data_IF_907870995181
#
_entry.id   IF_907870995181
#
_cell.length_a   1.000
_cell.length_b   1.000
_cell.length_c   1.000
_cell.angle_alpha   90.00
_cell.angle_beta   90.00
_cell.angle_gamma   90.00
#
_symmetry.space_group_name_H-M   'P 1'
#
loop_
_entity.id
_entity.type
_entity.pdbx_description
1 polymer ?
#
# COMPACT_ATOMS: atom_id res chain seq x y z
N UNK A 1 35.56 8.10 68.59
CA UNK A 1 36.01 7.34 67.02
C UNK A 1 35.10 8.71 65.66
N UNK A 2 35.25 9.16 65.72
CA UNK A 2 34.71 10.02 64.43
C UNK A 2 35.62 10.39 63.31
N UNK A 3 34.47 9.98 62.15
CA UNK A 3 34.88 10.53 60.85
C UNK A 3 34.25 9.79 59.33
N UNK A 4 33.16 10.04 59.13
CA UNK A 4 32.91 9.32 57.74
C UNK A 4 32.55 11.01 57.08
N UNK A 5 33.04 11.08 55.92
CA UNK A 5 33.74 12.22 54.88
C UNK A 5 32.55 12.55 53.75
N UNK A 6 32.39 13.38 53.31
CA UNK A 6 32.02 13.90 52.17
C UNK A 6 32.06 12.62 51.21
N UNK A 7 31.03 12.66 49.90
CA UNK A 7 30.95 13.42 48.91
C UNK A 7 29.68 13.67 48.39
N UNK A 8 29.61 14.61 47.91
CA UNK A 8 28.18 15.34 46.89
C UNK A 8 28.35 14.86 45.38
N UNK A 9 27.29 14.96 44.57
CA UNK A 9 27.16 15.54 42.66
C UNK A 9 28.16 14.09 42.32
N UNK A 10 27.56 13.78 41.40
CA UNK A 10 28.10 13.37 39.59
C UNK A 10 26.82 12.94 39.30
N UNK A 11 25.92 13.32 37.72
CA UNK A 11 25.92 12.80 36.61
C UNK A 11 24.40 12.30 36.55
N UNK A 12 23.96 12.48 35.36
CA UNK A 12 23.20 12.02 34.01
C UNK A 12 21.75 11.66 34.93
N UNK A 13 20.50 12.28 34.30
CA UNK A 13 19.48 12.63 33.48
C UNK A 13 19.86 11.74 32.79
N UNK A 14 19.57 10.62 32.25
CA UNK A 14 19.29 9.84 31.30
C UNK A 14 17.95 9.36 31.05
N UNK A 15 17.42 10.40 29.92
CA UNK A 15 15.58 10.58 29.18
C UNK A 15 15.29 9.58 29.02
N UNK A 16 13.56 8.77 29.92
CA UNK A 16 12.84 8.11 29.12
C UNK A 16 12.16 8.77 27.88
N UNK A 17 12.38 8.25 26.82
CA UNK A 17 11.55 8.06 25.81
C UNK A 17 11.56 6.79 25.14
N UNK A 18 10.49 6.30 25.23
CA UNK A 18 9.24 6.34 24.72
C UNK A 18 9.53 5.82 23.61
N UNK A 19 8.33 4.40 23.00
CA UNK A 19 8.46 3.60 21.90
C UNK A 19 8.39 4.28 20.74
N UNK A 20 9.06 4.50 19.36
CA UNK A 20 8.12 4.39 18.21
C UNK A 20 8.79 2.75 17.66
N UNK A 21 7.22 2.34 18.34
CA UNK A 21 7.22 0.75 17.20
C UNK A 21 7.00 1.34 16.06
N UNK A 22 7.89 1.46 14.78
CA UNK A 22 7.65 1.72 13.40
C UNK A 22 7.09 0.27 12.82
N UNK A 23 5.53 0.58 12.90
CA UNK A 23 5.17 -0.77 12.39
C UNK A 23 5.55 -0.56 10.94
N UNK A 24 6.63 -1.68 10.46
CA UNK A 24 6.64 -1.84 9.24
C UNK A 24 5.76 -2.86 8.17
N UNK A 25 5.04 -1.52 7.90
CA UNK A 25 3.88 -2.87 6.83
C UNK A 25 4.29 -3.08 6.00
N UNK A 26 4.32 -4.69 5.82
CA UNK A 26 4.89 -5.35 4.42
C UNK A 26 4.00 -5.02 3.78
N UNK A 27 4.45 -3.99 2.57
CA UNK A 27 3.53 -3.55 1.66
C UNK A 27 3.95 -4.73 0.56
N UNK A 28 2.55 -5.32 0.11
CA UNK A 28 2.54 -6.35 -0.90
C UNK A 28 3.21 -5.12 -1.85
N UNK A 29 4.24 -5.13 -2.85
CA UNK A 29 4.25 -4.48 -3.95
C UNK A 29 3.94 -5.58 -5.54
N UNK A 30 3.30 -4.71 -6.45
CA UNK A 30 3.05 -5.20 -7.13
C UNK A 30 3.74 -4.62 -8.29
N UNK A 31 3.88 -5.11 -9.70
CA UNK A 31 4.54 -4.57 -10.79
C UNK A 31 3.14 -4.20 -11.92
N UNK A 32 3.07 -2.93 -12.54
CA UNK A 32 2.39 -2.75 -13.24
C UNK A 32 2.98 -2.96 -14.76
N UNK A 33 2.88 -3.85 -16.24
CA UNK A 33 3.00 -3.87 -16.93
C UNK A 33 2.23 -4.18 -17.92
N UNK A 34 1.10 -3.25 -18.32
CA UNK A 34 -0.26 -3.93 -19.20
C UNK A 34 -0.39 -2.90 -20.33
N UNK A 35 0.33 -3.20 -21.62
CA UNK A 35 0.15 -2.55 -22.74
C UNK A 35 -0.71 -2.68 -23.62
N UNK A 36 -1.81 -2.00 -24.32
CA UNK A 36 -3.12 -2.33 -24.91
C UNK A 36 -3.98 -3.73 -24.37
N UNK A 37 -3.87 -3.93 -22.94
CA UNK A 37 -4.26 -4.72 -22.27
C UNK A 37 -5.66 -5.35 -22.40
N UNK A 38 -6.48 -5.90 -22.52
CA UNK A 38 -7.93 -5.92 -22.45
C UNK A 38 -8.28 -5.60 -20.96
N UNK A 39 -9.11 -4.82 -20.42
CA UNK A 39 -10.05 -4.35 -19.27
C UNK A 39 -10.21 -5.81 -18.17
N UNK A 40 -11.10 -6.83 -18.70
CA UNK A 40 -11.03 -7.79 -17.77
C UNK A 40 -9.91 -8.46 -17.85
N UNK A 41 -9.23 -9.09 -18.54
CA UNK A 41 -7.14 -9.27 -18.40
C UNK A 41 -6.87 -8.69 -17.33
N UNK A 42 -6.47 -7.61 -16.95
CA UNK A 42 -5.75 -6.18 -16.36
C UNK A 42 -6.94 -6.96 -14.72
N UNK A 43 -7.75 -6.22 -14.91
CA UNK A 43 -8.41 -6.37 -13.44
C UNK A 43 -8.60 -8.00 -12.86
N UNK A 44 -8.42 -8.72 -13.81
CA UNK A 44 -8.26 -10.34 -12.66
C UNK A 44 -6.87 -10.43 -12.58
N UNK A 45 -5.83 -10.15 -12.99
CA UNK A 45 -4.60 -9.69 -12.81
C UNK A 45 -4.23 -9.15 -11.98
N UNK A 46 -4.75 -8.07 -11.46
CA UNK A 46 -4.81 -6.79 -10.48
C UNK A 46 -5.26 -7.53 -9.10
N UNK A 47 -6.63 -8.11 -9.44
CA UNK A 47 -7.45 -9.24 -8.37
C UNK A 47 -6.35 -10.01 -7.36
N UNK A 48 -6.03 -10.88 -8.20
CA UNK A 48 -4.76 -11.55 -7.87
C UNK A 48 -3.75 -11.56 -7.33
N UNK A 49 -3.14 -10.29 -7.88
CA UNK A 49 -1.89 -9.45 -7.02
C UNK A 49 -2.24 -9.06 -5.88
N UNK A 50 -3.48 -8.09 -6.09
CA UNK A 50 -4.06 -7.86 -4.83
C UNK A 50 -4.75 -8.58 -3.63
N UNK A 51 -4.33 -9.61 -3.90
CA UNK A 51 -5.59 -10.97 -3.17
C UNK A 51 -7.10 -10.26 -2.95
N UNK A 52 -7.71 -9.59 -3.78
CA UNK A 52 -9.30 -8.64 -3.82
C UNK A 52 -10.11 -9.87 -5.21
N UNK A 53 -11.39 -10.19 -5.15
CA UNK A 53 -12.18 -10.55 -5.65
C UNK A 53 -12.70 -9.20 -6.81
N UNK A 54 -12.06 -9.52 -7.78
CA UNK A 54 -12.88 -8.26 -8.64
C UNK A 54 -13.59 -8.93 -9.61
N UNK A 55 -14.82 -8.61 -9.73
CA UNK A 55 -16.20 -8.70 -10.35
C UNK A 55 -16.13 -8.06 -12.20
N UNK A 56 -15.64 -8.41 -13.00
CA UNK A 56 -16.00 -7.69 -14.21
C UNK A 56 -17.20 -7.72 -14.60
N UNK A 57 -18.49 -6.62 -15.24
CA UNK A 57 -19.47 -6.87 -16.07
C UNK A 57 -19.04 -7.05 -17.32
N UNK A 58 -19.89 -7.82 -17.94
CA UNK A 58 -19.95 -8.45 -19.65
C UNK A 58 -19.56 -6.93 -20.47
N UNK A 59 -20.20 -5.95 -20.14
CA UNK A 59 -20.39 -5.03 -21.29
C UNK A 59 -18.98 -3.90 -20.78
N UNK A 60 -18.21 -4.10 -20.26
CA UNK A 60 -16.58 -3.26 -19.83
C UNK A 60 -15.70 -4.29 -21.05
N UNK A 61 -16.39 -3.41 -21.79
CA UNK A 61 -14.75 -3.87 -23.02
C UNK A 61 -14.08 -2.78 -23.98
N UNK A 62 -12.78 -3.18 -23.52
CA UNK A 62 -11.94 -2.07 -24.08
C UNK A 62 -10.21 -2.35 -23.50
N UNK A 63 -9.45 -1.58 -24.36
CA UNK A 63 -8.01 -2.17 -24.21
C UNK A 63 -7.45 -0.45 -22.76
N UNK A 64 -6.56 -0.92 -22.33
CA UNK A 64 -5.91 0.13 -21.42
C UNK A 64 -4.83 -0.25 -21.25
N UNK A 65 -3.44 0.44 -21.06
CA UNK A 65 -2.32 0.97 -21.04
C UNK A 65 -2.15 1.66 -19.35
N UNK A 66 -1.42 0.52 -18.54
CA UNK A 66 -1.14 0.59 -17.29
C UNK A 66 0.35 0.23 -16.96
N UNK A 67 1.62 1.17 -17.04
CA UNK A 67 2.68 1.07 -16.51
C UNK A 67 3.11 1.85 -15.72
N UNK A 68 3.51 0.96 -14.47
CA UNK A 68 4.58 1.21 -13.47
C UNK A 68 5.92 1.32 -13.49
N UNK A 69 6.85 2.15 -13.08
CA UNK A 69 8.44 2.03 -13.57
C UNK A 69 9.02 1.67 -12.38
N UNK A 70 8.14 1.54 -10.87
CA UNK A 70 8.38 1.04 -9.96
C UNK A 70 7.48 -0.38 -9.38
N UNK A 71 7.77 -1.08 -8.77
CA UNK A 71 6.24 -2.05 -7.84
C UNK A 71 5.48 -0.75 -6.61
N UNK A 72 4.67 -0.56 -6.94
CA UNK A 72 4.16 0.12 -6.04
C UNK A 72 2.81 -1.13 -5.41
N UNK A 73 2.95 -0.70 -3.90
CA UNK A 73 1.73 -1.02 -3.13
C UNK A 73 0.72 -1.12 -3.91
N UNK A 74 -0.44 -2.27 -3.35
CA UNK A 74 -1.78 -2.60 -3.54
C UNK A 74 -2.80 -1.16 -3.54
N UNK A 75 -2.90 -0.64 -2.74
CA UNK A 75 -3.30 0.41 -2.63
C UNK A 75 -3.12 1.60 -3.94
N UNK A 76 -2.27 1.67 -4.38
CA UNK A 76 -1.72 2.42 -5.26
C UNK A 76 -1.91 2.03 -6.61
N UNK A 77 -1.58 0.43 -6.31
CA UNK A 77 -1.86 0.15 -8.00
C UNK A 77 -3.69 0.13 -7.87
N UNK A 78 -4.55 0.21 -7.29
CA UNK A 78 -5.87 -0.07 -7.47
C UNK A 78 -5.98 1.24 -7.93
N UNK A 79 -6.02 2.21 -7.35
CA UNK A 79 -5.93 4.03 -7.47
C UNK A 79 -5.63 4.10 -8.85
N UNK A 80 -4.14 3.79 -9.19
CA UNK A 80 -4.28 4.16 -10.44
C UNK A 80 -4.92 3.28 -11.75
N UNK A 81 -5.39 2.06 -11.51
CA UNK A 81 -6.53 1.44 -12.03
C UNK A 81 -7.50 2.04 -12.13
N UNK A 82 -7.82 2.82 -10.89
CA UNK A 82 -9.41 3.18 -11.32
C UNK A 82 -9.72 4.53 -11.90
N UNK A 83 -8.07 5.01 -11.81
CA UNK A 83 -7.84 6.50 -12.90
C UNK A 83 -7.82 5.74 -14.17
N UNK A 84 -7.20 5.47 -15.02
CA UNK A 84 -7.31 4.45 -16.01
C UNK A 84 -8.38 3.96 -16.52
N UNK A 85 -9.57 3.33 -15.73
CA UNK A 85 -10.80 3.00 -15.90
C UNK A 85 -11.64 4.58 -15.83
N UNK A 86 -11.26 5.10 -15.31
CA UNK A 86 -12.55 6.16 -15.51
C UNK A 86 -12.08 7.60 -16.86
N UNK A 87 -10.94 7.36 -17.30
CA UNK A 87 -10.41 8.06 -18.10
C UNK A 87 -11.18 6.95 -19.76
N UNK A 88 -11.35 6.16 -19.44
CA UNK A 88 -12.44 5.12 -20.37
C UNK A 88 -13.87 4.65 -20.07
N UNK A 89 -14.11 6.02 -18.90
CA UNK A 89 -15.66 6.12 -18.53
C UNK A 89 -16.13 4.77 -17.93
N UNK A 90 -14.95 3.72 -17.40
CA UNK A 90 -15.83 3.22 -16.43
C UNK A 90 -15.42 3.72 -14.76
N UNK A 91 -16.10 2.73 -14.12
CA UNK A 91 -15.91 2.91 -12.61
C UNK A 91 -15.95 1.93 -11.65
N UNK A 92 -15.04 1.90 -10.80
CA UNK A 92 -14.42 0.54 -9.96
C UNK A 92 -15.44 0.78 -8.50
N UNK A 93 -16.05 -0.11 -8.70
CA UNK A 93 -17.08 -0.08 -7.56
C UNK A 93 -17.08 -1.06 -6.17
N UNK A 94 -16.35 -0.54 -4.83
CA UNK A 94 -16.82 -1.41 -3.92
C UNK A 94 -17.77 -1.53 -2.98
N UNK A 95 -18.33 -2.07 -3.00
CA UNK A 95 -20.02 -2.67 -2.28
C UNK A 95 -19.42 -4.52 -1.15
N UNK A 96 -19.24 -3.59 0.03
CA UNK A 96 -19.48 -5.04 0.90
C UNK A 96 -18.43 -6.18 1.04
N UNK A 97 -17.14 -5.82 0.27
CA UNK A 97 -15.92 -6.60 0.30
C UNK A 97 -15.64 -7.31 -1.42
N UNK A 98 -16.73 -6.87 -2.25
CA UNK A 98 -16.81 -7.10 -3.64
C UNK A 98 -16.03 -6.02 -3.96
N UNK A 99 -15.55 -5.92 -5.26
CA UNK A 99 -14.64 -4.76 -6.14
C UNK A 99 -14.95 -4.42 -7.60
#
# INVERSE_FOLDING_TARGET
MTRNRFVMRRIATTLMVAGIIVSQAAYAQVTLNFVNADIDQVAKAIGAATGKTIIVDPRVKGQLNLVAERPVPEDQALKTLQSALRMQGFALVQDHGVL
#
